data_IF_531399973702
#
_entry.id   IF_531399973702
#
_cell.length_a   1.000
_cell.length_b   1.000
_cell.length_c   1.000
_cell.angle_alpha   90.00
_cell.angle_beta   90.00
_cell.angle_gamma   90.00
#
_symmetry.space_group_name_H-M   'P 1'
#
loop_
_entity.id
_entity.type
_entity.pdbx_description
1 polymer ?
#
# COMPACT_ATOMS: atom_id res chain seq x y z
N UNK A 1 26.91 4.55 14.40
CA UNK A 1 25.62 4.54 15.01
C UNK A 1 24.25 3.70 14.12
N UNK A 2 24.45 4.21 12.88
CA UNK A 2 23.47 4.34 12.05
C UNK A 2 23.31 2.53 11.53
N UNK A 3 24.52 1.56 11.64
CA UNK A 3 24.52 0.33 11.58
C UNK A 3 23.81 -0.27 12.36
N UNK A 4 23.77 -0.04 13.64
CA UNK A 4 23.07 -0.69 14.63
C UNK A 4 21.53 -1.00 14.99
N UNK A 5 21.34 0.68 14.18
CA UNK A 5 19.75 0.69 14.14
C UNK A 5 18.98 0.13 13.44
N UNK A 6 19.74 -0.44 12.08
CA UNK A 6 19.07 -1.62 10.92
C UNK A 6 19.12 -3.01 11.60
N UNK A 7 20.01 -3.14 12.14
CA UNK A 7 20.31 -4.67 12.95
C UNK A 7 19.64 -4.67 13.53
N UNK A 8 18.39 -3.64 14.84
CA UNK A 8 17.44 -3.54 15.80
C UNK A 8 16.27 -3.53 15.41
N UNK A 9 16.13 -3.27 14.29
CA UNK A 9 15.51 -3.06 13.38
C UNK A 9 14.42 -4.42 12.87
N UNK A 10 15.56 -5.22 12.29
CA UNK A 10 16.28 -6.93 11.69
C UNK A 10 15.91 -7.32 12.62
N UNK A 11 15.98 -7.69 14.03
CA UNK A 11 16.27 -8.31 14.54
C UNK A 11 15.31 -8.32 15.47
N UNK A 12 14.33 -6.99 16.12
CA UNK A 12 13.02 -6.87 16.35
C UNK A 12 11.80 -7.86 15.06
N UNK A 13 11.93 -7.40 13.79
CA UNK A 13 11.41 -8.42 12.53
C UNK A 13 11.18 -9.62 12.47
N UNK A 14 12.74 -10.43 13.30
CA UNK A 14 12.78 -11.96 13.74
C UNK A 14 12.10 -12.36 14.82
N UNK A 15 12.47 -11.52 15.77
CA UNK A 15 11.42 -12.24 17.26
C UNK A 15 10.10 -12.34 17.82
N UNK A 16 9.61 -12.22 16.18
CA UNK A 16 7.97 -12.79 16.46
C UNK A 16 7.63 -13.99 16.39
N UNK A 17 7.66 -15.15 16.87
CA UNK A 17 7.22 -16.08 16.68
C UNK A 17 5.29 -15.94 16.81
N UNK A 18 5.20 -15.99 15.73
CA UNK A 18 3.35 -15.55 15.97
C UNK A 18 2.91 -17.07 16.06
N UNK A 19 2.38 -17.03 16.56
CA UNK A 19 1.00 -18.98 16.71
C UNK A 19 -0.01 -18.50 15.58
N UNK A 20 0.18 -17.66 14.61
CA UNK A 20 -0.75 -17.58 13.50
C UNK A 20 -0.72 -18.53 12.61
N UNK A 21 -2.19 -19.58 12.50
CA UNK A 21 -2.69 -20.35 11.59
C UNK A 21 -1.98 -20.30 10.11
N UNK A 22 -2.09 -18.72 9.55
CA UNK A 22 -1.10 -18.63 8.52
C UNK A 22 0.18 -17.09 8.77
N UNK A 23 0.89 -17.80 8.08
CA UNK A 23 2.08 -17.05 7.84
C UNK A 23 2.38 -15.79 7.13
N UNK A 24 1.43 -16.02 5.82
CA UNK A 24 1.64 -15.58 4.20
C UNK A 24 0.38 -15.30 3.56
N UNK A 25 0.25 -14.51 3.47
CA UNK A 25 -1.00 -14.09 2.10
C UNK A 25 -0.31 -12.84 0.68
N UNK A 26 -0.71 -13.54 -0.10
CA UNK A 26 -0.81 -12.94 -1.72
C UNK A 26 -1.49 -12.77 -2.42
N UNK A 27 -1.60 -11.92 -3.19
CA UNK A 27 -2.61 -11.99 -4.14
C UNK A 27 -2.97 -10.80 -5.31
N UNK A 28 -3.95 -10.10 -6.36
CA UNK A 28 -3.71 -9.26 -7.06
C UNK A 28 -3.68 -7.77 -5.95
N UNK A 29 -3.75 -7.20 -6.32
CA UNK A 29 -4.97 -5.55 -5.97
C UNK A 29 -5.25 -4.63 -7.05
N UNK A 30 -6.48 -4.63 -7.65
CA UNK A 30 -7.25 -2.98 -8.01
C UNK A 30 -7.75 -2.41 -7.46
N UNK A 31 -8.09 -1.32 -7.86
CA UNK A 31 -8.53 -0.09 -7.79
C UNK A 31 -7.97 0.77 -8.25
N UNK A 32 -7.84 1.91 -7.29
CA UNK A 32 -6.76 3.26 -8.23
C UNK A 32 -5.44 2.62 -8.20
N UNK A 33 -4.96 1.17 -7.59
CA UNK A 33 -3.53 0.65 -7.49
C UNK A 33 -4.16 -0.99 -8.45
N UNK A 34 -3.19 -1.03 -9.57
CA UNK A 34 -2.92 -2.74 -9.92
C UNK A 34 -2.18 -3.27 -9.80
N UNK A 35 -2.08 -4.05 -9.07
CA UNK A 35 -0.54 -5.30 -9.27
C UNK A 35 -0.82 -5.93 -7.99
N UNK A 36 0.50 -6.47 -7.36
CA UNK A 36 0.56 -8.00 -6.31
C UNK A 36 0.29 -7.32 -5.20
N UNK A 37 0.02 -7.71 -4.07
CA UNK A 37 -0.08 -7.63 -2.66
C UNK A 37 0.24 -8.81 -1.97
N UNK A 38 1.42 -8.54 -0.89
CA UNK A 38 2.14 -9.56 -0.37
C UNK A 38 1.73 -9.07 1.37
N UNK A 39 1.25 -9.80 1.80
CA UNK A 39 1.14 -9.50 3.26
C UNK A 39 1.62 -11.07 4.48
N UNK A 40 2.39 -10.42 5.46
CA UNK A 40 3.15 -11.26 6.67
C UNK A 40 2.77 -10.97 7.69
N UNK A 41 2.30 -11.85 8.48
CA UNK A 41 1.89 -12.28 9.79
C UNK A 41 2.59 -11.91 10.80
N UNK A 42 3.44 -10.86 11.33
CA UNK A 42 4.41 -10.96 12.27
C UNK A 42 4.26 -11.54 13.84
N UNK A 43 3.37 -10.60 13.96
CA UNK A 43 2.59 -11.55 15.64
C UNK A 43 0.45 -11.49 15.32
N UNK A 44 0.37 -11.65 16.53
CA UNK A 44 -1.57 -11.88 16.42
C UNK A 44 -1.74 -10.69 15.51
N UNK A 45 -1.67 -9.79 15.83
CA UNK A 45 -2.02 -8.27 16.01
C UNK A 45 -1.63 -7.31 14.86
N UNK A 46 -0.23 -7.82 14.30
CA UNK A 46 1.04 -6.85 13.95
C UNK A 46 1.38 -7.98 12.22
N UNK A 47 0.74 -7.10 11.66
CA UNK A 47 0.96 -7.38 10.39
C UNK A 47 1.80 -6.53 9.13
N UNK A 48 3.04 -7.23 8.34
CA UNK A 48 3.84 -6.15 7.25
C UNK A 48 3.18 -6.70 5.95
N UNK A 49 2.57 -5.17 5.09
CA UNK A 49 1.96 -5.81 3.87
C UNK A 49 2.85 -5.20 2.76
N UNK A 50 3.69 -5.39 1.64
CA UNK A 50 3.90 -4.83 0.41
C UNK A 50 3.16 -5.06 -0.53
N UNK A 51 2.92 -3.71 -1.25
CA UNK A 51 2.19 -4.08 -2.49
C UNK A 51 2.84 -3.26 -3.77
N UNK A 52 3.00 -4.01 -4.65
CA UNK A 52 3.74 -4.12 -5.96
C UNK A 52 3.00 -3.69 -7.02
N UNK A 53 2.97 -2.14 -7.48
CA UNK A 53 1.69 -1.61 -8.22
C UNK A 53 2.05 -0.30 -9.20
N UNK A 54 1.11 -0.66 -10.13
CA UNK A 54 0.99 0.83 -11.18
C UNK A 54 0.13 1.25 -10.50
N UNK A 55 0.04 2.57 -10.34
CA UNK A 55 -0.96 3.73 -9.67
C UNK A 55 -1.95 4.21 -11.38
N UNK A 56 -3.05 4.73 -11.06
CA UNK A 56 -3.57 4.98 -12.14
C UNK A 56 -4.69 6.05 -11.85
N UNK A 57 -3.69 7.22 -11.40
CA UNK A 57 -4.34 8.22 -10.45
C UNK A 57 -5.66 9.37 -11.19
N UNK A 58 -5.65 9.24 -12.13
CA UNK A 58 -6.82 9.97 -13.13
C UNK A 58 -7.97 9.06 -12.97
N UNK A 59 -8.30 7.82 -12.72
CA UNK A 59 -9.37 7.59 -12.70
C UNK A 59 -9.77 7.47 -10.96
N UNK A 60 -9.58 7.36 -10.23
CA UNK A 60 -9.96 7.95 -8.98
C UNK A 60 -10.30 9.05 -8.54
N UNK A 61 -9.43 10.18 -9.40
CA UNK A 61 -9.73 11.73 -9.16
C UNK A 61 -11.22 11.90 -9.68
N UNK A 62 -11.55 11.39 -10.70
CA UNK A 62 -12.69 11.26 -11.63
C UNK A 62 -14.07 10.66 -10.66
N UNK A 63 -13.95 9.95 -9.96
CA UNK A 63 -14.76 9.47 -9.54
C UNK A 63 -15.16 10.01 -8.38
N UNK A 64 -14.44 10.47 -7.19
CA UNK A 64 -14.93 11.18 -6.03
C UNK A 64 -14.70 12.12 -5.78
N UNK A 65 -14.21 13.10 -6.69
CA UNK A 65 -13.62 14.65 -6.31
C UNK A 65 -14.06 15.35 -8.18
N UNK A 66 -14.58 15.42 -8.40
CA UNK A 66 -15.28 15.73 -9.77
C UNK A 66 -14.60 18.04 -9.71
N UNK A 67 -14.27 18.19 -9.15
CA UNK A 67 -14.56 19.86 -8.59
C UNK A 67 -12.75 20.18 -8.01
N UNK A 68 -11.72 18.90 -7.79
CA UNK A 68 -10.76 19.80 -7.05
C UNK A 68 -9.51 19.53 -7.98
N UNK A 69 -9.30 21.22 -8.61
CA UNK A 69 -7.83 20.95 -9.57
C UNK A 69 -6.67 20.97 -8.48
N UNK A 70 -5.82 19.84 -9.19
CA UNK A 70 -4.82 19.19 -8.99
C UNK A 70 -3.80 19.68 -9.10
N UNK A 71 -3.85 21.19 -9.91
CA UNK A 71 -2.47 21.42 -10.88
C UNK A 71 -2.21 20.97 -11.59
N UNK A 72 -1.37 21.51 -12.40
CA UNK A 72 -0.95 21.01 -13.98
C UNK A 72 -0.33 19.37 -14.01
N UNK A 73 -0.20 19.01 -13.01
CA UNK A 73 0.21 17.14 -13.13
C UNK A 73 -0.20 16.37 -13.05
N UNK A 74 -2.17 16.49 -12.76
CA UNK A 74 -3.25 15.81 -12.86
C UNK A 74 -3.99 15.01 -13.99
N UNK A 75 -3.41 14.95 -15.39
CA UNK A 75 -3.83 15.00 -16.36
C UNK A 75 -2.84 13.55 -16.92
N UNK A 76 -2.98 12.59 -15.96
CA UNK A 76 -2.52 11.26 -16.61
C UNK A 76 -1.30 10.77 -16.39
N UNK A 77 -1.19 11.15 -15.07
CA UNK A 77 0.38 10.13 -14.79
C UNK A 77 0.36 8.67 -14.30
N UNK A 78 1.36 7.84 -14.56
CA UNK A 78 1.33 6.47 -14.02
C UNK A 78 2.65 6.59 -12.80
N UNK A 79 2.15 6.16 -11.79
CA UNK A 79 3.38 5.39 -10.84
C UNK A 79 3.37 3.65 -11.03
N UNK A 80 4.86 3.44 -10.90
CA UNK A 80 5.06 2.36 -10.44
C UNK A 80 6.02 2.48 -9.32
N UNK A 81 5.58 1.65 -8.03
CA UNK A 81 5.82 1.82 -6.99
C UNK A 81 5.88 0.79 -6.27
N UNK A 82 6.65 0.79 -5.18
CA UNK A 82 6.74 -0.49 -3.93
C UNK A 82 6.57 0.59 -2.63
N UNK A 83 5.31 -0.47 -1.76
CA UNK A 83 4.67 0.25 -0.90
C UNK A 83 4.67 -1.07 0.10
N UNK A 84 5.72 -0.80 1.08
CA UNK A 84 6.02 -1.53 2.63
C UNK A 84 4.56 -0.80 3.52
N UNK A 85 4.13 -1.61 4.04
CA UNK A 85 3.27 -0.72 5.33
C UNK A 85 3.41 -1.86 6.74
N UNK A 86 3.14 -1.32 8.12
CA UNK A 86 3.12 -1.68 8.84
C UNK A 86 1.91 -1.42 9.13
N UNK A 87 1.24 -2.68 9.70
CA UNK A 87 0.06 -2.63 10.18
C UNK A 87 -0.66 -3.13 11.62
N UNK A 88 -1.77 -2.91 12.19
CA UNK A 88 -2.09 -3.13 13.33
C UNK A 88 -3.35 -3.81 12.89
N UNK A 89 -3.58 -5.01 12.81
CA UNK A 89 -4.71 -5.96 12.74
C UNK A 89 -5.31 -6.46 13.87
N UNK A 90 -6.91 -6.62 13.58
CA UNK A 90 -7.49 -7.11 14.75
C UNK A 90 -9.17 -7.52 14.58
N UNK A 91 -10.18 -8.35 14.97
CA UNK A 91 -11.39 -8.79 15.01
C UNK A 91 -11.67 -7.70 14.79
N UNK A 92 -13.08 -8.03 14.27
CA UNK A 92 -14.48 -7.00 14.82
C UNK A 92 -15.46 -8.04 15.08
N UNK A 93 -15.91 -8.79 14.49
CA UNK A 93 -16.64 -9.96 14.47
C UNK A 93 -16.25 -11.19 13.46
N UNK A 94 -17.30 -12.61 14.30
CA UNK A 94 -17.78 -13.84 13.61
C UNK A 94 -18.47 -13.58 12.97
N UNK A 95 -18.47 -14.09 11.52
CA UNK A 95 -19.50 -14.06 10.50
C UNK A 95 -19.77 -15.84 10.17
N UNK A 96 -20.93 -16.25 10.35
CA UNK A 96 -20.98 -17.76 10.12
C UNK A 96 -20.02 -18.54 8.93
N UNK A 97 -19.22 -17.73 8.31
CA UNK A 97 -18.51 -18.29 7.28
C UNK A 97 -17.03 -17.53 7.02
N UNK A 98 -17.14 -17.43 8.57
CA UNK A 98 -15.71 -16.29 8.20
C UNK A 98 -15.39 -15.23 9.43
N UNK A 99 -14.48 -14.71 9.23
CA UNK A 99 -14.18 -13.37 10.37
C UNK A 99 -13.77 -12.17 9.43
N UNK A 100 -14.24 -11.03 10.51
CA UNK A 100 -14.41 -9.60 9.54
C UNK A 100 -13.19 -9.24 10.39
N UNK A 101 -12.01 -8.66 10.14
CA UNK A 101 -10.93 -7.43 10.47
C UNK A 101 -11.03 -6.29 10.40
N UNK A 102 -10.73 -5.20 10.80
CA UNK A 102 -10.01 -4.05 10.55
C UNK A 102 -8.81 -4.07 10.74
N UNK A 103 -8.12 -3.24 9.72
CA UNK A 103 -6.63 -2.66 10.21
C UNK A 103 -6.33 -1.41 9.92
N UNK A 104 -5.45 -0.93 10.70
CA UNK A 104 -4.70 0.42 10.13
C UNK A 104 -2.99 0.44 10.18
N UNK A 105 -2.60 1.23 9.89
CA UNK A 105 -0.87 1.41 9.78
C UNK A 105 -0.68 2.44 8.73
N UNK A 106 0.80 2.55 9.15
CA UNK A 106 1.48 3.23 8.35
C UNK A 106 2.55 2.38 7.48
N UNK A 107 2.84 3.19 5.82
CA UNK A 107 3.95 2.81 5.61
C UNK A 107 4.70 4.06 4.78
N UNK A 108 5.58 3.75 3.46
CA UNK A 108 6.26 4.27 2.49
C UNK A 108 5.90 4.00 1.50
N UNK A 109 6.48 5.09 0.06
CA UNK A 109 6.31 4.68 -0.91
C UNK A 109 7.32 4.98 -1.57
N UNK A 110 8.13 4.06 -2.46
CA UNK A 110 9.41 3.84 -3.51
C UNK A 110 9.13 3.72 -4.70
N UNK A 111 9.46 4.65 -6.19
CA UNK A 111 9.33 4.48 -7.47
C UNK A 111 9.31 5.68 -8.33
N UNK A 112 8.88 5.23 -9.68
CA UNK A 112 8.88 6.37 -10.11
C UNK A 112 7.38 6.69 -10.92
N UNK A 113 7.15 8.00 -11.22
CA UNK A 113 6.00 8.33 -11.43
C UNK A 113 6.35 8.88 -12.97
N UNK A 114 5.72 8.33 -14.09
CA UNK A 114 5.71 8.74 -15.17
C UNK A 114 4.18 9.71 -16.18
N UNK A 115 4.57 10.73 -16.81
CA UNK A 115 3.26 11.54 -17.07
C UNK A 115 3.64 11.47 -18.73
N UNK A 116 2.54 11.32 -19.32
CA UNK A 116 1.83 10.74 -20.67
C UNK A 116 2.66 11.71 -21.92
N UNK A 117 3.50 12.61 -21.80
CA UNK A 117 4.58 13.26 -22.77
C UNK A 117 5.85 13.74 -22.43
N UNK A 118 5.80 13.55 -20.86
CA UNK A 118 7.07 14.14 -20.13
C UNK A 118 7.84 12.92 -19.02
N UNK A 119 9.39 13.88 -18.80
CA UNK A 119 10.16 13.12 -18.15
C UNK A 119 9.59 12.13 -16.91
N UNK A 120 10.70 11.15 -16.83
CA UNK A 120 10.10 9.80 -15.77
C UNK A 120 10.79 10.96 -14.23
N UNK A 121 9.79 10.77 -13.37
CA UNK A 121 10.38 11.32 -11.78
C UNK A 121 10.71 10.13 -11.02
N UNK A 122 11.31 10.30 -10.42
CA UNK A 122 11.56 9.25 -9.12
C UNK A 122 10.56 9.96 -7.89
N UNK A 123 10.15 9.57 -7.33
CA UNK A 123 8.86 9.02 -6.06
C UNK A 123 9.10 8.41 -4.52
N UNK A 124 9.13 9.50 -3.88
CA UNK A 124 9.08 9.13 -1.97
C UNK A 124 8.05 9.37 -1.73
N UNK A 125 7.19 8.55 -1.07
CA UNK A 125 5.85 9.19 -0.14
C UNK A 125 6.25 8.31 1.01
N UNK A 126 5.40 8.40 1.87
CA UNK A 126 4.70 8.01 3.03
C UNK A 126 3.06 8.32 3.12
N UNK A 127 2.77 7.20 4.07
CA UNK A 127 1.21 7.29 3.62
C UNK A 127 0.88 6.61 4.89
N UNK A 128 -1.04 6.73 5.19
CA UNK A 128 -1.65 6.18 6.33
C UNK A 128 -1.78 4.97 5.47
N UNK A 129 -2.57 3.73 6.37
CA UNK A 129 -3.30 3.05 5.50
C UNK A 129 -4.43 2.27 6.47
N UNK A 130 -6.04 2.20 6.16
CA UNK A 130 -6.81 1.57 6.94
C UNK A 130 -7.98 0.87 6.00
N UNK A 131 -8.34 -0.42 6.73
CA UNK A 131 -9.07 -0.65 5.93
C UNK A 131 -9.93 -1.91 6.50
N UNK A 132 -10.58 -2.85 5.57
CA UNK A 132 -11.32 -3.78 6.37
C UNK A 132 -10.70 -5.32 5.52
N UNK A 133 -10.82 -6.30 6.02
CA UNK A 133 -10.66 -7.90 5.92
C UNK A 133 -11.38 -8.56 6.02
N UNK A 134 -12.19 -9.45 5.14
CA UNK A 134 -12.61 -10.56 5.52
C UNK A 134 -12.04 -11.95 4.98
N UNK A 135 -11.86 -12.53 5.88
CA UNK A 135 -11.24 -13.97 5.95
C UNK A 135 -12.15 -15.36 5.72
N UNK A 136 -12.49 -15.65 4.73
CA UNK A 136 -12.98 -17.08 4.37
C UNK A 136 -12.53 -18.30 5.39
N UNK A 137 -13.71 -18.88 6.02
CA UNK A 137 -13.63 -20.18 7.10
C UNK A 137 -13.92 -21.35 5.65
N UNK A 138 -12.66 -22.27 5.68
CA UNK A 138 -12.66 -23.27 5.22
C UNK A 138 -12.16 -23.42 3.49
N UNK A 139 -11.70 -22.15 3.33
CA UNK A 139 -11.09 -21.94 2.04
C UNK A 139 -9.65 -20.57 2.30
N UNK A 140 -8.71 -21.09 2.09
CA UNK A 140 -7.48 -19.98 1.84
C UNK A 140 -7.12 -18.98 1.55
N UNK A 141 -8.35 -18.31 1.59
CA UNK A 141 -8.93 -16.89 0.50
C UNK A 141 -9.06 -15.39 1.80
N UNK A 142 -8.82 -14.83 1.42
CA UNK A 142 -9.63 -13.25 1.96
C UNK A 142 -9.55 -12.33 0.55
N UNK A 143 -10.61 -11.12 1.22
CA UNK A 143 -10.87 -10.29 0.41
C UNK A 143 -10.73 -8.65 1.15
N UNK A 144 -10.17 -7.99 0.87
CA UNK A 144 -10.11 -6.62 1.68
C UNK A 144 -10.04 -5.29 0.83
N UNK A 145 -10.45 -4.33 1.40
CA UNK A 145 -10.75 -2.85 0.66
C UNK A 145 -9.91 -2.14 1.92
N UNK A 146 -8.95 -1.71 1.08
CA UNK A 146 -8.16 -0.32 1.71
C UNK A 146 -8.43 1.40 1.46
N UNK A 147 -8.09 2.63 2.06
CA UNK A 147 -7.75 3.91 2.08
C UNK A 147 -6.40 4.25 2.05
N UNK A 148 -5.97 4.32 1.33
CA UNK A 148 -4.23 5.36 1.80
C UNK A 148 -4.21 6.34 1.18
N UNK A 149 -4.18 7.32 2.29
CA UNK A 149 -3.82 8.48 2.38
C UNK A 149 -2.45 8.82 2.52
N UNK A 150 -1.75 9.72 1.73
CA UNK A 150 -0.39 9.74 2.15
C UNK A 150 0.18 11.64 1.26
N UNK A 151 0.97 11.32 1.35
CA UNK A 151 2.18 12.59 1.10
C UNK A 151 3.29 11.88 0.40
N UNK A 152 3.44 12.70 -0.87
CA UNK A 152 4.63 12.15 -2.18
C UNK A 152 5.23 13.50 -2.44
N UNK A 153 6.84 13.17 -2.58
CA UNK A 153 7.78 14.03 -2.94
C UNK A 153 8.03 13.31 -3.92
N UNK A 154 8.55 14.33 -5.49
CA UNK A 154 8.61 13.51 -6.78
C UNK A 154 9.98 14.61 -7.63
N UNK A 155 11.05 13.90 -7.76
CA UNK A 155 12.31 14.89 -8.29
C UNK A 155 12.62 14.30 -9.96
N UNK A 156 12.41 15.11 -10.85
CA UNK A 156 12.91 14.89 -11.79
C UNK A 156 13.66 15.74 -12.27
N UNK A 157 14.23 15.48 -13.59
CA UNK A 157 15.11 16.84 -14.46
C UNK A 157 14.39 16.61 -15.66
N UNK A 158 13.63 17.35 -15.81
CA UNK A 158 12.71 17.58 -17.38
C UNK A 158 13.54 18.15 -18.26
N UNK A 159 14.00 18.28 -19.21
CA UNK A 159 14.41 19.31 -20.40
C UNK A 159 16.05 20.01 -19.79
N UNK A 160 16.87 19.25 -18.73
CA UNK A 160 17.51 19.74 -18.24
C UNK A 160 17.54 20.70 -16.94
N UNK A 161 16.26 21.02 -16.70
CA UNK A 161 15.84 21.57 -15.21
C UNK A 161 15.31 20.66 -14.34
N UNK A 162 16.33 20.71 -13.06
CA UNK A 162 15.87 19.95 -11.49
C UNK A 162 14.18 20.28 -11.38
N UNK A 163 13.30 19.76 -11.49
CA UNK A 163 11.92 20.15 -11.32
C UNK A 163 11.82 19.21 -9.63
N UNK A 164 11.05 19.99 -8.54
CA UNK A 164 10.54 18.86 -7.82
C UNK A 164 9.15 19.13 -7.23
N UNK A 165 8.31 18.35 -6.90
CA UNK A 165 6.81 18.55 -6.12
C UNK A 165 6.55 18.05 -5.55
N UNK A 166 5.80 18.54 -4.54
CA UNK A 166 5.27 17.52 -3.39
C UNK A 166 3.59 17.83 -3.44
N UNK A 167 2.90 16.17 -2.96
CA UNK A 167 1.64 16.01 -4.02
C UNK A 167 0.81 15.72 -2.36
N UNK A 168 -0.15 15.42 -1.67
CA UNK A 168 -1.23 14.83 -1.37
C UNK A 168 -1.47 13.99 -2.41
N UNK A 169 -1.03 12.30 -2.06
CA UNK A 169 -1.33 11.51 -2.72
C UNK A 169 -2.44 10.05 -1.67
N UNK A 170 -3.27 10.14 -2.46
CA UNK A 170 -4.29 8.55 -2.58
C UNK A 170 -4.53 7.94 -2.97
N UNK A 171 -4.86 6.82 -2.26
CA UNK A 171 -5.18 5.75 -3.10
C UNK A 171 -6.03 4.74 -2.56
N UNK A 172 -7.28 4.22 -3.43
CA UNK A 172 -8.07 2.68 -2.54
C UNK A 172 -7.49 1.67 -3.23
N UNK A 173 -7.52 0.42 -2.66
CA UNK A 173 -7.14 -0.57 -2.57
C UNK A 173 -8.12 -1.80 -2.75
N UNK A 174 -8.53 -2.56 -3.49
CA UNK A 174 -9.28 -4.00 -3.26
C UNK A 174 -8.34 -5.18 -3.33
N UNK A 175 -7.81 -6.17 -2.43
CA UNK A 175 -7.01 -7.13 -2.76
C UNK A 175 -7.98 -8.34 -2.56
N UNK A 176 -7.36 -9.53 -3.22
CA UNK A 176 -8.10 -10.75 -2.82
C UNK A 176 -6.40 -11.39 -3.12
N UNK A 177 -6.87 -12.05 -1.71
CA UNK A 177 -5.20 -12.84 -1.33
C UNK A 177 -5.65 -13.98 -1.29
N UNK A 178 -4.41 -15.50 -1.28
CA UNK A 178 -4.62 -16.24 -1.08
C UNK A 178 -3.51 -16.93 0.28
N UNK A 179 -4.12 -17.28 1.51
CA UNK A 179 -2.89 -17.80 2.46
C UNK A 179 -2.17 -18.89 2.27
N UNK A 180 -1.37 -19.20 2.39
CA UNK A 180 0.36 -19.65 2.56
C UNK A 180 0.20 -20.27 4.18
N UNK A 181 0.31 -21.48 4.37
CA UNK A 181 0.87 -22.22 5.66
C UNK A 181 2.50 -21.72 6.13
#
# INVERSE_FOLDING_TARGET
MKKFFIIAIVAIACTFTANAQYRYASGPIVGSLYGGSYKMYCSDNIVFQTDLYVGLHKVAGKLFFEDIDYGAITEGHWDFALNPNVMYQAPICDVKVGWLNYFAGMGISGGLAMEYDAPVFGKIGTNAIAGMEYVFEGIPFSISADFRPGYAYMIGVPYGVKTEFHMFDWSVGFALRYYVK
#
